data_IF_235602441901
#
_entry.id   IF_235602441901
#
_cell.length_a   1.000
_cell.length_b   1.000
_cell.length_c   1.000
_cell.angle_alpha   90.00
_cell.angle_beta   90.00
_cell.angle_gamma   90.00
#
_symmetry.space_group_name_H-M   'P 1'
#
loop_
_entity.id
_entity.type
_entity.pdbx_description
1 polymer ?
#
# COMPACT_ATOMS: atom_id res chain seq x y z
N UNK A 1 5.78 -22.25 -24.65
CA UNK A 1 4.50 -22.57 -26.02
C UNK A 1 5.97 -22.43 -27.53
N UNK A 2 5.36 -23.03 -28.08
CA UNK A 2 6.25 -23.56 -29.06
C UNK A 2 5.44 -22.32 -30.43
N UNK A 3 6.03 -21.35 -30.94
CA UNK A 3 5.55 -20.62 -31.86
C UNK A 3 6.84 -20.39 -33.07
N UNK A 4 6.13 -20.18 -34.54
CA UNK A 4 6.57 -19.59 -35.12
C UNK A 4 7.89 -18.18 -35.18
N UNK A 5 8.60 -17.69 -36.32
CA UNK A 5 9.62 -16.77 -35.64
C UNK A 5 8.45 -15.27 -35.77
N UNK A 6 7.52 -15.59 -36.75
CA UNK A 6 6.23 -14.39 -36.88
C UNK A 6 5.78 -14.47 -35.43
N UNK A 7 5.13 -15.22 -34.88
CA UNK A 7 3.84 -15.57 -33.53
C UNK A 7 5.30 -14.41 -32.29
N UNK A 8 6.87 -15.33 -32.55
CA UNK A 8 7.64 -14.86 -31.68
C UNK A 8 8.02 -12.92 -31.58
N UNK A 9 7.96 -12.42 -32.75
CA UNK A 9 8.32 -11.30 -32.63
C UNK A 9 7.43 -10.59 -32.16
N UNK A 10 6.71 -10.74 -33.07
CA UNK A 10 4.47 -10.44 -32.06
C UNK A 10 4.99 -9.87 -30.96
N UNK A 11 4.66 -11.21 -30.24
CA UNK A 11 4.58 -11.41 -28.85
C UNK A 11 5.77 -10.44 -27.74
N UNK A 12 6.97 -10.69 -28.37
CA UNK A 12 8.12 -10.05 -27.76
C UNK A 12 8.04 -8.44 -27.49
N UNK A 13 7.14 -7.79 -28.83
CA UNK A 13 6.87 -6.60 -29.18
C UNK A 13 5.55 -5.86 -27.90
N UNK A 14 4.70 -6.71 -27.78
CA UNK A 14 3.59 -6.77 -26.40
C UNK A 14 4.28 -7.11 -25.17
N UNK A 15 5.58 -7.28 -25.12
CA UNK A 15 6.06 -8.03 -23.72
C UNK A 15 7.06 -7.78 -23.40
N UNK A 16 7.39 -6.00 -24.68
CA UNK A 16 8.62 -5.06 -24.31
C UNK A 16 8.19 -3.97 -23.80
N UNK A 17 8.50 -3.40 -22.37
CA UNK A 17 8.42 -1.64 -21.99
C UNK A 17 8.48 -1.04 -22.35
N UNK A 18 8.86 0.15 -22.87
CA UNK A 18 9.75 1.74 -22.64
C UNK A 18 8.95 2.03 -21.25
N UNK A 19 9.75 2.00 -20.50
CA UNK A 19 9.66 3.08 -19.32
C UNK A 19 10.50 4.17 -19.25
N UNK A 20 9.39 5.71 -19.52
CA UNK A 20 10.48 6.48 -19.51
C UNK A 20 11.29 6.74 -18.25
N UNK A 21 12.74 7.71 -18.78
CA UNK A 21 13.41 7.86 -17.14
C UNK A 21 12.71 9.16 -16.89
N UNK A 22 13.36 8.94 -15.46
CA UNK A 22 13.15 10.23 -14.37
C UNK A 22 13.50 11.53 -15.12
N UNK A 23 14.50 11.47 -15.71
CA UNK A 23 16.02 12.36 -16.35
C UNK A 23 16.03 12.48 -17.45
N UNK A 24 15.37 13.53 -18.51
CA UNK A 24 15.45 13.40 -19.78
C UNK A 24 16.38 13.08 -20.81
N UNK A 25 17.92 13.35 -20.03
CA UNK A 25 18.81 12.90 -20.32
C UNK A 25 18.81 10.94 -20.35
N UNK A 26 18.62 10.24 -19.72
CA UNK A 26 18.80 9.05 -19.41
C UNK A 26 17.91 8.30 -20.16
N UNK A 27 18.06 6.92 -20.89
CA UNK A 27 17.71 6.12 -21.85
C UNK A 27 16.58 5.44 -21.10
N UNK A 28 15.00 5.38 -21.77
CA UNK A 28 14.46 4.70 -21.32
C UNK A 28 15.05 3.54 -20.58
N UNK A 29 13.68 3.04 -19.22
CA UNK A 29 14.02 1.64 -18.76
C UNK A 29 13.55 0.80 -19.70
N UNK A 30 14.14 -0.45 -20.34
CA UNK A 30 13.63 -1.64 -21.08
C UNK A 30 13.12 -2.74 -20.02
N UNK A 31 11.99 -3.15 -19.95
CA UNK A 31 11.14 -4.27 -19.29
C UNK A 31 11.07 -5.63 -20.23
N UNK A 32 12.17 -6.48 -20.16
CA UNK A 32 11.10 -7.65 -21.24
C UNK A 32 10.25 -8.86 -20.65
N UNK A 33 9.72 -8.91 -20.61
CA UNK A 33 8.98 -10.14 -20.01
C UNK A 33 8.57 -11.49 -20.91
N UNK A 34 9.19 -11.54 -22.03
CA UNK A 34 8.95 -13.11 -22.82
C UNK A 34 10.38 -13.59 -22.34
N UNK A 35 10.27 -14.81 -22.31
CA UNK A 35 11.62 -15.30 -22.52
C UNK A 35 11.93 -16.27 -23.56
N UNK A 36 13.42 -16.26 -24.00
CA UNK A 36 13.43 -17.85 -25.62
C UNK A 36 13.74 -18.56 -24.62
N UNK A 37 13.13 -20.21 -24.78
CA UNK A 37 13.47 -20.99 -23.49
C UNK A 37 14.69 -22.46 -25.02
N UNK A 38 14.56 -22.09 -25.85
CA UNK A 38 15.04 -23.11 -27.30
C UNK A 38 14.35 -21.96 -28.32
N UNK A 39 15.09 -22.33 -29.37
CA UNK A 39 14.44 -22.10 -30.71
C UNK A 39 12.66 -22.54 -30.89
N UNK A 40 12.00 -21.80 -31.17
CA UNK A 40 10.60 -22.25 -31.29
C UNK A 40 9.53 -22.29 -29.88
N UNK A 41 10.98 -22.34 -28.65
CA UNK A 41 10.34 -22.05 -27.96
C UNK A 41 10.11 -21.22 -27.01
N UNK A 42 8.86 -20.63 -26.60
CA UNK A 42 9.39 -19.22 -25.98
C UNK A 42 8.09 -19.19 -24.14
N UNK A 43 8.59 -18.52 -23.05
CA UNK A 43 7.81 -18.73 -21.87
C UNK A 43 7.05 -17.01 -22.24
N UNK A 44 6.18 -17.08 -21.66
CA UNK A 44 5.56 -15.56 -21.49
C UNK A 44 4.38 -15.57 -19.92
N UNK A 45 4.60 -14.42 -19.49
CA UNK A 45 3.64 -14.76 -18.30
C UNK A 45 2.38 -14.72 -17.97
N UNK A 46 2.17 -15.99 -17.14
CA UNK A 46 1.24 -16.04 -17.00
C UNK A 46 -0.28 -15.32 -17.37
N UNK A 47 -0.36 -13.98 -16.79
CA UNK A 47 -1.57 -13.51 -16.82
C UNK A 47 -1.99 -12.84 -18.50
N UNK A 48 -0.88 -13.08 -19.85
CA UNK A 48 -1.00 -12.82 -20.79
C UNK A 48 -1.63 -14.19 -21.68
N UNK A 49 -1.92 -14.77 -21.36
CA UNK A 49 -2.92 -15.79 -22.45
C UNK A 49 -3.51 -15.69 -23.60
N UNK A 50 -3.90 -14.28 -23.44
CA UNK A 50 -4.53 -13.51 -24.63
C UNK A 50 -3.86 -13.26 -25.98
N UNK A 51 -2.27 -13.44 -25.73
CA UNK A 51 -1.24 -13.71 -26.61
C UNK A 51 -0.82 -15.10 -26.84
N UNK A 52 -1.67 -15.87 -26.80
CA UNK A 52 -1.60 -17.52 -27.40
C UNK A 52 -2.51 -17.64 -28.37
N UNK A 53 -1.97 -17.71 -29.82
CA UNK A 53 -2.65 -17.64 -31.12
C UNK A 53 -4.02 -18.69 -30.88
N UNK A 54 -4.41 -18.46 -31.55
CA UNK A 54 -5.72 -19.58 -32.35
C UNK A 54 -5.69 -20.42 -32.65
N UNK A 55 -6.17 -21.69 -31.90
CA UNK A 55 -5.42 -22.82 -32.06
C UNK A 55 -4.66 -23.57 -31.50
N UNK A 56 -4.00 -23.12 -30.51
CA UNK A 56 -3.08 -23.87 -29.80
C UNK A 56 -3.93 -24.45 -28.69
N UNK A 57 -3.40 -25.71 -28.52
CA UNK A 57 -4.14 -26.66 -27.20
C UNK A 57 -3.32 -25.73 -25.78
N UNK A 58 -4.04 -24.98 -24.98
CA UNK A 58 -3.82 -24.59 -23.76
C UNK A 58 -4.13 -26.07 -22.16
N UNK A 59 -2.97 -26.69 -22.11
CA UNK A 59 -2.73 -27.85 -20.53
C UNK A 59 -2.68 -26.97 -19.58
N UNK A 60 -3.68 -26.24 -18.75
CA UNK A 60 -3.34 -25.78 -17.60
C UNK A 60 -2.52 -26.81 -16.56
N UNK A 61 -1.17 -26.38 -16.16
CA UNK A 61 -0.59 -27.37 -15.24
C UNK A 61 -0.46 -26.60 -13.58
N UNK A 62 -1.53 -25.41 -13.63
CA UNK A 62 -1.27 -24.78 -12.48
C UNK A 62 -2.19 -25.65 -11.29
N UNK A 63 -1.40 -25.03 -9.70
CA UNK A 63 -1.78 -26.09 -8.98
C UNK A 63 -3.22 -25.87 -8.00
N UNK A 64 -4.08 -27.39 -8.42
CA UNK A 64 -5.11 -26.45 -7.08
C UNK A 64 -4.31 -27.57 -5.63
N UNK A 65 -4.59 -26.74 -4.75
CA UNK A 65 -4.14 -27.52 -3.54
C UNK A 65 -5.27 -27.46 -2.34
N UNK A 66 -6.14 -28.13 -2.53
CA UNK A 66 -7.22 -27.67 -1.66
C UNK A 66 -7.69 -28.70 -0.46
N UNK A 67 -7.97 -27.60 0.49
CA UNK A 67 -8.15 -27.92 2.33
C UNK A 67 -8.99 -27.35 2.72
N UNK A 68 -9.49 -28.51 4.03
CA UNK A 68 -10.51 -27.70 4.27
C UNK A 68 -10.42 -26.27 5.43
N UNK A 69 -11.46 -25.63 4.64
CA UNK A 69 -10.91 -24.43 4.84
C UNK A 69 -11.81 -23.59 5.62
N UNK A 70 -11.48 -23.16 6.63
CA UNK A 70 -12.36 -22.50 7.81
C UNK A 70 -13.52 -21.45 6.88
N UNK A 71 -14.78 -21.79 7.43
CA UNK A 71 -16.23 -21.45 7.21
C UNK A 71 -15.57 -19.49 7.66
N UNK A 72 -16.10 -18.29 6.57
CA UNK A 72 -15.89 -17.52 6.65
C UNK A 72 -17.70 -16.93 7.45
N UNK A 73 -17.64 -16.04 8.82
CA UNK A 73 -19.01 -15.99 9.19
C UNK A 73 -19.68 -14.80 9.22
N UNK A 74 -18.96 -13.77 8.51
CA UNK A 74 -19.25 -12.37 8.27
C UNK A 74 -20.14 -11.90 7.12
N UNK A 75 -20.71 -11.33 7.46
CA UNK A 75 -21.44 -10.56 5.93
C UNK A 75 -20.59 -9.66 5.31
N UNK A 76 -20.30 -9.92 3.85
CA UNK A 76 -19.80 -8.69 2.95
C UNK A 76 -20.82 -7.73 2.61
N UNK A 77 -20.13 -6.11 2.32
CA UNK A 77 -20.93 -5.32 1.73
C UNK A 77 -21.40 -5.50 0.74
N UNK A 78 -22.17 -4.79 0.48
CA UNK A 78 -22.63 -5.38 -1.35
C UNK A 78 -21.33 -4.56 -2.55
N UNK A 79 -20.54 -3.97 -2.14
CA UNK A 79 -19.91 -3.67 -2.80
C UNK A 79 -18.32 -5.06 -2.93
N UNK A 80 -18.51 -5.43 -1.52
CA UNK A 80 -17.29 -6.49 -1.32
C UNK A 80 -18.08 -7.67 -1.69
N UNK A 81 -19.26 -8.19 -2.07
CA UNK A 81 -19.65 -9.15 -2.35
C UNK A 81 -19.65 -9.60 -3.73
N UNK A 82 -19.86 -8.00 -4.10
CA UNK A 82 -20.12 -8.03 -5.83
C UNK A 82 -18.75 -8.66 -6.22
N UNK A 83 -17.86 -7.94 -5.69
CA UNK A 83 -16.17 -8.34 -6.09
C UNK A 83 -15.93 -9.40 -5.61
N UNK A 84 -16.58 -10.49 -4.57
CA UNK A 84 -16.45 -12.04 -4.05
C UNK A 84 -17.08 -12.81 -5.31
N UNK A 85 -17.87 -11.97 -5.48
CA UNK A 85 -18.80 -13.00 -6.98
C UNK A 85 -18.36 -13.37 -8.26
N UNK A 86 -17.51 -11.74 -8.59
CA UNK A 86 -16.67 -11.44 -9.71
C UNK A 86 -15.36 -12.38 -9.95
N UNK A 87 -14.55 -12.80 -8.36
CA UNK A 87 -13.72 -13.47 -8.94
C UNK A 87 -13.57 -15.62 -8.73
N UNK A 88 -13.29 -15.38 -10.22
CA UNK A 88 -12.99 -17.46 -10.75
C UNK A 88 -11.90 -17.33 -11.28
N UNK A 89 -10.82 -16.45 -11.30
CA UNK A 89 -9.35 -16.63 -11.72
C UNK A 89 -8.52 -15.60 -10.99
N UNK A 90 -7.59 -15.60 -11.92
CA UNK A 90 -6.71 -14.30 -11.34
C UNK A 90 -7.45 -12.93 -11.37
N UNK A 91 -6.71 -11.95 -10.47
CA UNK A 91 -7.42 -10.57 -10.93
C UNK A 91 -6.84 -9.37 -10.42
N UNK A 92 -7.23 -8.64 -10.13
CA UNK A 92 -6.73 -7.29 -9.19
C UNK A 92 -8.06 -6.33 -8.89
N UNK A 93 -7.55 -6.27 -7.51
CA UNK A 93 -8.57 -5.65 -6.37
C UNK A 93 -8.21 -4.24 -6.31
N UNK A 94 -8.50 -3.41 -6.88
CA UNK A 94 -7.85 -2.04 -7.00
C UNK A 94 -9.45 -1.20 -6.50
N UNK A 95 -9.24 -1.33 -5.17
CA UNK A 95 -9.91 -0.27 -4.11
C UNK A 95 -9.63 0.43 -3.33
N UNK A 96 -10.47 1.29 -2.89
CA UNK A 96 -10.23 2.57 -2.27
C UNK A 96 -9.48 2.25 -0.56
N UNK A 97 -8.61 3.46 -0.29
CA UNK A 97 -8.10 2.99 1.24
C UNK A 97 -9.61 2.79 1.95
N UNK A 98 -9.69 2.21 3.08
CA UNK A 98 -10.85 1.89 3.90
C UNK A 98 -11.65 1.04 3.76
N UNK A 99 -11.72 0.41 2.23
CA UNK A 99 -12.69 -0.12 1.67
C UNK A 99 -12.83 -1.53 2.05
N UNK A 100 -11.69 -2.39 2.83
CA UNK A 100 -11.63 -3.35 3.53
C UNK A 100 -11.25 -4.57 2.66
N UNK A 101 -10.27 -3.52 1.94
CA UNK A 101 -9.05 -5.10 1.35
C UNK A 101 -8.15 -6.47 1.67
N UNK A 102 -8.20 -6.17 3.20
CA UNK A 102 -7.84 -7.10 3.90
C UNK A 102 -8.60 -8.30 4.22
N UNK A 103 -9.77 -7.68 4.17
CA UNK A 103 -11.34 -8.29 5.13
C UNK A 103 -11.59 -9.07 3.86
N UNK A 104 -11.84 -8.88 2.34
CA UNK A 104 -12.51 -9.18 1.27
C UNK A 104 -11.37 -10.27 0.63
N UNK A 105 -9.95 -9.96 0.84
CA UNK A 105 -8.84 -10.85 0.51
C UNK A 105 -9.19 -12.32 0.85
N UNK A 106 -9.54 -11.91 2.88
CA UNK A 106 -9.51 -13.56 3.37
C UNK A 106 -11.25 -14.06 2.89
N UNK A 107 -12.16 -13.42 2.58
CA UNK A 107 -13.38 -13.81 1.99
C UNK A 107 -13.24 -14.90 0.71
N UNK A 108 -12.70 -13.94 0.10
CA UNK A 108 -12.23 -14.55 -1.28
C UNK A 108 -11.02 -15.98 -1.23
N UNK A 109 -10.22 -15.82 0.03
CA UNK A 109 -9.43 -17.13 0.37
C UNK A 109 -10.74 -18.58 0.79
N UNK A 110 -11.22 -17.90 1.49
CA UNK A 110 -12.33 -19.23 1.92
C UNK A 110 -12.92 -19.40 0.77
N UNK A 111 -13.66 -18.85 0.02
CA UNK A 111 -14.48 -19.08 -1.22
C UNK A 111 -13.72 -20.22 -2.30
N UNK A 112 -12.35 -19.77 -2.50
CA UNK A 112 -11.62 -20.62 -3.78
C UNK A 112 -11.13 -22.06 -2.55
N UNK A 113 -10.84 -22.19 -1.23
CA UNK A 113 -10.59 -23.35 -0.71
C UNK A 113 -9.60 -23.95 -1.36
N UNK A 114 -8.67 -23.37 -1.45
CA UNK A 114 -7.29 -23.43 -0.85
C UNK A 114 -5.73 -23.08 -0.55
N UNK A 115 -5.08 -24.08 0.17
CA UNK A 115 -4.21 -23.97 0.77
C UNK A 115 -3.40 -22.23 0.23
N UNK A 116 -3.91 -20.73 0.93
CA UNK A 116 -3.57 -20.03 0.79
C UNK A 116 -2.40 -19.51 1.29
N UNK A 117 -1.48 -18.60 0.38
CA UNK A 117 -0.44 -18.04 0.99
C UNK A 117 -0.49 -16.18 0.53
N UNK A 118 -0.86 -15.70 1.50
CA UNK A 118 -0.46 -14.39 1.80
C UNK A 118 0.81 -13.28 1.76
N UNK A 119 1.07 -12.54 0.47
CA UNK A 119 2.68 -12.01 0.45
C UNK A 119 2.80 -11.09 1.04
N UNK A 120 3.26 -10.22 2.29
CA UNK A 120 3.27 -8.63 2.32
C UNK A 120 4.60 -8.48 2.38
N UNK A 121 5.23 -7.45 1.98
CA UNK A 121 6.55 -6.55 2.12
C UNK A 121 7.52 -6.00 3.17
N UNK A 122 6.43 -5.82 4.23
CA UNK A 122 7.05 -5.76 5.50
C UNK A 122 6.81 -6.23 6.96
N UNK A 123 7.42 -6.59 7.78
CA UNK A 123 6.88 -7.08 9.00
C UNK A 123 5.85 -6.71 9.70
N UNK A 124 5.34 -5.32 10.06
CA UNK A 124 3.88 -4.79 10.20
C UNK A 124 2.79 -5.63 9.36
N UNK A 125 3.12 -5.27 8.63
CA UNK A 125 1.79 -5.71 7.67
C UNK A 125 1.74 -7.08 7.52
N UNK A 126 2.04 -7.89 7.67
CA UNK A 126 2.77 -9.54 7.81
C UNK A 126 1.72 -10.07 9.31
N UNK A 127 2.14 -9.06 10.48
CA UNK A 127 1.36 -9.26 11.54
C UNK A 127 -0.43 -8.76 11.64
N UNK A 128 -0.30 -7.76 10.74
CA UNK A 128 -1.46 -7.26 10.73
C UNK A 128 -2.63 -8.33 10.17
N UNK A 129 -1.84 -8.80 9.10
CA UNK A 129 -2.76 -9.81 8.45
C UNK A 129 -3.12 -11.28 9.47
N UNK A 130 -1.75 -11.65 9.92
CA UNK A 130 -1.83 -12.51 11.11
C UNK A 130 -2.94 -12.66 12.11
N UNK A 131 -3.01 -11.22 12.40
CA UNK A 131 -4.49 -11.26 13.53
C UNK A 131 -5.42 -10.85 12.71
N UNK A 132 -5.79 -10.18 11.64
CA UNK A 132 -6.78 -10.29 11.17
C UNK A 132 -7.44 -12.33 10.47
N UNK A 133 -6.56 -12.71 10.14
CA UNK A 133 -6.95 -14.23 9.80
C UNK A 133 -7.21 -15.24 11.52
N UNK A 134 -6.55 -14.46 12.51
CA UNK A 134 -7.17 -14.52 13.90
C UNK A 134 -8.97 -14.10 14.36
N UNK A 135 -8.59 -13.46 14.10
CA UNK A 135 -10.36 -12.74 14.34
C UNK A 135 -11.06 -13.05 13.15
N UNK A 136 -10.76 -13.15 11.76
CA UNK A 136 -11.92 -13.85 10.95
C UNK A 136 -12.14 -15.21 11.08
N UNK A 137 -11.02 -15.87 11.21
CA UNK A 137 -11.55 -17.71 10.84
C UNK A 137 -11.22 -18.38 12.64
N UNK A 138 -10.82 -17.62 13.45
CA UNK A 138 -10.55 -17.86 15.07
C UNK A 138 -9.39 -19.24 15.03
N UNK A 139 -8.49 -19.24 14.16
CA UNK A 139 -7.70 -19.86 13.58
C UNK A 139 -6.07 -19.67 13.69
N UNK A 140 -4.93 -20.18 13.96
CA UNK A 140 -3.84 -19.08 13.48
C UNK A 140 -3.26 -19.62 12.11
N UNK A 141 -2.91 -18.66 11.59
CA UNK A 141 -1.86 -18.85 10.40
C UNK A 141 -0.70 -19.39 10.33
N UNK A 142 0.00 -19.93 9.50
CA UNK A 142 1.35 -20.14 9.14
C UNK A 142 2.39 -18.99 9.10
N UNK A 143 3.66 -19.05 9.32
CA UNK A 143 3.87 -17.65 8.77
C UNK A 143 5.58 -17.97 8.98
N UNK A 144 6.06 -17.43 7.67
CA UNK A 144 7.12 -17.42 6.72
C UNK A 144 7.83 -15.72 7.05
N UNK A 145 9.03 -15.94 7.75
CA UNK A 145 9.61 -14.68 8.20
C UNK A 145 10.12 -14.63 9.68
N UNK A 146 11.40 -13.58 9.94
CA UNK A 146 11.64 -13.34 11.15
C UNK A 146 11.84 -14.81 11.37
N UNK A 147 12.80 -15.38 11.10
CA UNK A 147 13.27 -16.60 11.59
C UNK A 147 12.23 -17.85 11.18
N UNK A 148 11.19 -17.73 11.12
CA UNK A 148 9.94 -18.43 10.61
C UNK A 148 9.74 -19.23 10.16
N UNK A 149 9.46 -20.74 9.75
CA UNK A 149 9.50 -20.99 8.34
C UNK A 149 8.38 -21.83 8.66
N UNK A 150 6.66 -21.53 9.02
CA UNK A 150 5.83 -22.13 9.25
C UNK A 150 4.59 -22.11 8.02
N UNK A 151 4.67 -23.62 7.34
CA UNK A 151 3.43 -23.76 6.49
C UNK A 151 2.49 -24.57 6.77
N UNK A 152 2.40 -24.49 8.01
CA UNK A 152 1.02 -25.59 8.59
C UNK A 152 -0.47 -24.91 8.06
N UNK A 153 -1.42 -25.39 8.32
CA UNK A 153 -2.40 -25.23 8.01
C UNK A 153 -3.18 -24.42 6.72
N UNK A 154 -4.42 -23.91 6.85
CA UNK A 154 -4.87 -23.30 5.22
C UNK A 154 -4.48 -21.82 5.05
N UNK A 155 -3.86 -21.07 5.21
CA UNK A 155 -3.29 -19.46 5.25
C UNK A 155 -2.10 -19.66 6.12
N UNK A 156 -1.42 -19.22 5.27
CA UNK A 156 0.45 -18.78 5.46
C UNK A 156 0.41 -17.67 5.12
N UNK A 157 0.98 -16.61 6.15
CA UNK A 157 1.47 -15.16 5.90
C UNK A 157 2.92 -15.21 5.65
N UNK A 158 3.12 -14.96 4.50
CA UNK A 158 5.24 -14.62 4.30
C UNK A 158 5.56 -13.38 4.19
N UNK A 159 6.48 -12.68 4.54
CA UNK A 159 7.99 -11.86 4.25
C UNK A 159 8.09 -12.08 2.57
N UNK A 160 8.59 -10.86 1.97
CA UNK A 160 8.26 -11.06 0.32
C UNK A 160 10.38 -11.72 0.52
N UNK A 161 10.96 -11.05 1.38
CA UNK A 161 12.24 -11.03 1.35
C UNK A 161 13.07 -12.72 1.68
N UNK A 162 11.98 -13.50 2.66
CA UNK A 162 12.29 -14.59 3.35
C UNK A 162 11.91 -15.30 1.63
N UNK A 163 10.40 -15.73 1.53
CA UNK A 163 9.77 -16.08 0.04
C UNK A 163 11.02 -16.00 -0.79
N UNK A 164 11.22 -14.74 -1.68
CA UNK A 164 12.60 -14.95 -2.63
C UNK A 164 13.50 -15.57 -2.10
N UNK A 165 13.98 -15.69 -0.71
CA UNK A 165 14.98 -16.47 -0.75
C UNK A 165 15.35 -17.97 -1.15
N UNK A 166 13.76 -18.44 -0.54
CA UNK A 166 13.29 -19.84 -0.34
C UNK A 166 12.50 -20.22 -1.88
N UNK A 167 12.22 -19.65 -2.92
CA UNK A 167 11.25 -19.65 -3.81
C UNK A 167 10.94 -20.91 -4.11
N UNK A 168 12.21 -22.19 -4.68
CA UNK A 168 11.46 -23.53 -4.86
C UNK A 168 10.96 -24.04 -3.55
N UNK A 169 11.27 -23.56 -2.50
CA UNK A 169 9.76 -24.38 -1.39
C UNK A 169 8.54 -24.24 -1.66
N UNK A 170 8.39 -22.82 -1.94
CA UNK A 170 7.23 -22.58 -1.88
C UNK A 170 5.91 -22.70 -3.60
N UNK A 171 7.22 -23.05 -4.48
CA UNK A 171 6.51 -22.95 -5.94
C UNK A 171 5.59 -23.84 -6.24
N UNK A 172 5.30 -24.58 -5.25
CA UNK A 172 4.22 -25.60 -5.77
C UNK A 172 3.34 -26.29 -4.36
N UNK A 173 3.81 -25.37 -3.47
CA UNK A 173 2.97 -25.09 -2.19
C UNK A 173 1.55 -25.09 -1.73
N UNK A 174 1.47 -23.85 -2.47
CA UNK A 174 0.08 -22.87 -2.51
C UNK A 174 -1.11 -23.22 -4.30
N UNK A 175 -2.17 -23.25 -3.65
CA UNK A 175 -3.22 -23.24 -4.67
C UNK A 175 -3.80 -21.74 -4.77
N UNK A 176 -3.60 -20.62 -3.81
CA UNK A 176 -3.77 -19.28 -4.18
C UNK A 176 -2.75 -18.88 -3.53
N UNK A 177 -2.56 -17.63 -4.18
CA UNK A 177 -1.51 -16.44 -3.81
C UNK A 177 -2.14 -14.83 -3.61
N UNK A 178 -2.28 -14.77 -2.15
CA UNK A 178 -2.92 -13.03 -2.25
C UNK A 178 -1.63 -12.50 -2.16
N UNK A 179 -1.37 -11.32 -2.76
CA UNK A 179 -0.22 -10.10 -2.87
C UNK A 179 -0.88 -9.07 -2.11
N UNK A 180 -0.94 -8.53 -1.11
CA UNK A 180 -1.36 -7.33 -0.47
C UNK A 180 0.00 -6.07 -1.02
N UNK A 181 -0.68 -5.29 -1.26
CA UNK A 181 -0.42 -3.84 -1.86
C UNK A 181 0.57 -4.21 -3.74
N UNK A 182 0.17 -4.83 -4.35
CA UNK A 182 0.45 -5.69 -5.26
C UNK A 182 0.81 -4.40 -6.08
N UNK A 183 1.47 -2.79 -5.75
CA UNK A 183 2.03 -2.19 -6.81
C UNK A 183 4.06 -2.54 -6.72
N UNK A 184 3.81 -2.67 -5.84
CA UNK A 184 5.29 -3.36 -5.77
C UNK A 184 5.62 -4.88 -6.31
N UNK A 185 5.15 -5.34 -7.09
CA UNK A 185 4.88 -6.24 -8.06
C UNK A 185 5.85 -6.29 -9.27
N UNK A 186 6.20 -4.41 -9.46
CA UNK A 186 7.33 -4.32 -10.80
C UNK A 186 8.91 -4.38 -9.98
N UNK A 187 8.38 -4.63 -8.80
CA UNK A 187 9.91 -5.34 -8.19
C UNK A 187 10.44 -6.45 -8.59
N UNK A 188 11.94 -6.33 -8.64
CA UNK A 188 11.99 -8.16 -9.25
C UNK A 188 12.13 -9.30 -8.30
N UNK A 189 12.12 -8.93 -7.11
CA UNK A 189 11.76 -9.38 -5.95
C UNK A 189 10.26 -10.21 -5.81
N UNK A 190 9.40 -9.43 -5.79
CA UNK A 190 8.26 -9.61 -6.26
C UNK A 190 7.39 -10.31 -7.47
N UNK A 191 7.88 -10.06 -8.22
CA UNK A 191 7.39 -10.06 -9.61
C UNK A 191 8.19 -11.86 -9.95
N UNK A 192 9.58 -12.53 -9.12
CA UNK A 192 9.84 -13.49 -8.72
C UNK A 192 8.61 -14.57 -8.59
N UNK A 193 8.92 -13.89 -7.25
CA UNK A 193 7.73 -14.96 -6.54
C UNK A 193 6.38 -15.38 -7.35
N UNK A 194 5.53 -14.10 -7.71
CA UNK A 194 4.32 -14.43 -8.38
C UNK A 194 4.54 -15.35 -9.93
N UNK A 195 5.64 -15.30 -10.43
CA UNK A 195 6.06 -16.05 -11.75
C UNK A 195 6.66 -17.45 -11.03
N UNK A 196 7.31 -17.35 -10.35
CA UNK A 196 7.77 -19.17 -9.93
C UNK A 196 6.66 -19.70 -9.61
N UNK A 197 5.63 -19.14 -8.93
CA UNK A 197 4.46 -19.88 -8.13
C UNK A 197 3.35 -20.75 -9.27
N UNK A 198 3.31 -22.19 -9.24
CA UNK A 198 2.41 -22.49 -9.59
C UNK A 198 1.11 -22.39 -9.26
N UNK A 199 0.87 -21.37 -8.25
CA UNK A 199 -0.95 -21.54 -7.47
C UNK A 199 -1.97 -21.05 -8.59
N UNK A 200 -3.17 -21.93 -8.58
CA UNK A 200 -3.69 -21.58 -9.87
C UNK A 200 -4.34 -19.94 -9.37
N UNK A 201 -4.55 -19.86 -8.55
CA UNK A 201 -5.17 -18.62 -8.32
C UNK A 201 -4.31 -17.41 -7.62
N UNK A 202 -4.01 -16.05 -8.65
CA UNK A 202 -3.37 -14.89 -8.09
C UNK A 202 -3.97 -13.35 -8.07
N UNK A 203 -4.29 -13.26 -6.63
CA UNK A 203 -4.85 -12.51 -6.25
C UNK A 203 -3.83 -10.87 -6.11
N UNK A 204 -3.99 -10.02 -6.83
CA UNK A 204 -3.70 -8.45 -6.30
C UNK A 204 -4.42 -7.38 -5.92
N UNK A 205 -3.90 -7.29 -4.38
CA UNK A 205 -5.13 -6.06 -3.66
C UNK A 205 -3.93 -4.78 -4.07
N UNK A 206 -4.65 -3.83 -4.27
CA UNK A 206 -3.78 -2.74 -4.25
C UNK A 206 -4.98 -1.37 -3.59
N UNK A 207 -4.57 -0.04 -3.21
CA UNK A 207 -5.38 1.47 -3.22
C UNK A 207 -5.24 1.82 -4.51
N UNK A 208 -4.21 1.72 -5.58
CA UNK A 208 -3.56 2.35 -6.38
C UNK A 208 -2.93 1.59 -7.05
N UNK A 209 -3.03 2.03 -8.49
CA UNK A 209 -2.47 0.77 -9.69
C UNK A 209 -1.21 1.92 -10.23
N UNK A 210 -2.03 2.94 -10.53
CA UNK A 210 -0.90 3.91 -11.39
C UNK A 210 0.35 4.21 -10.71
N UNK A 211 1.14 4.01 -11.23
CA UNK A 211 2.99 4.35 -10.51
C UNK A 211 3.07 5.09 -11.53
N UNK A 212 3.80 6.32 -10.53
CA UNK A 212 4.29 7.43 -11.15
C UNK A 212 5.99 6.92 -11.81
N UNK A 213 6.24 6.00 -12.16
CA UNK A 213 7.54 5.41 -13.02
C UNK A 213 6.69 4.59 -14.29
N UNK A 214 5.91 4.71 -14.16
CA UNK A 214 5.15 3.65 -15.07
C UNK A 214 4.97 2.66 -15.63
N UNK A 215 5.66 2.09 -14.43
CA UNK A 215 6.16 0.18 -14.08
C UNK A 215 4.37 -0.64 -14.10
N UNK A 216 3.50 0.11 -13.80
CA UNK A 216 2.52 -0.85 -13.73
C UNK A 216 1.76 -1.09 -15.04
N UNK A 217 2.21 -1.01 -15.94
CA UNK A 217 1.94 -1.63 -17.38
C UNK A 217 2.28 -3.24 -17.75
N UNK A 218 2.93 -3.48 -16.63
CA UNK A 218 3.59 -5.00 -16.34
C UNK A 218 2.51 -5.61 -15.21
N UNK A 219 1.64 -4.81 -14.65
CA UNK A 219 0.76 -5.65 -13.34
C UNK A 219 -0.56 -6.76 -14.45
N UNK A 220 -0.43 -6.46 -15.44
CA UNK A 220 -1.24 -7.61 -16.28
C UNK A 220 -0.52 -8.79 -16.88
N UNK A 221 0.51 -9.04 -17.07
CA UNK A 221 1.54 -9.92 -16.95
C UNK A 221 1.33 -11.10 -15.79
N UNK A 222 1.33 -10.65 -14.83
CA UNK A 222 1.11 -11.40 -13.60
C UNK A 222 -0.37 -11.63 -13.34
N UNK A 223 -1.28 -10.69 -13.25
CA UNK A 223 -2.48 -11.15 -12.89
C UNK A 223 -3.54 -10.76 -13.46
N UNK A 224 -3.38 -10.75 -15.25
CA UNK A 224 -4.47 -10.67 -16.33
C UNK A 224 -4.99 -9.76 -16.31
N UNK A 225 -6.06 -9.40 -17.28
CA UNK A 225 -6.99 -8.48 -17.49
C UNK A 225 -7.68 -8.01 -16.45
N UNK A 226 -8.33 -8.64 -15.72
CA UNK A 226 -9.42 -8.93 -14.38
C UNK A 226 -8.98 -7.75 -13.40
N UNK A 227 -9.33 -6.40 -13.96
CA UNK A 227 -8.84 -5.71 -12.69
C UNK A 227 -10.80 -4.83 -12.05
N UNK A 228 -11.20 -5.05 -11.01
CA UNK A 228 -11.73 -5.03 -10.44
C UNK A 228 -11.63 -3.68 -9.53
N UNK A 229 -12.58 -3.15 -9.48
CA UNK A 229 -12.64 -1.10 -9.02
C UNK A 229 -14.01 -0.82 -8.83
N UNK A 230 -14.08 -1.19 -7.28
CA UNK A 230 -15.24 -1.19 -6.52
C UNK A 230 -15.85 0.30 -6.05
N UNK A 231 -16.86 0.82 -5.83
CA UNK A 231 -16.45 2.00 -5.66
C UNK A 231 -16.26 2.59 -4.37
N UNK A 232 -15.92 3.61 -4.12
CA UNK A 232 -15.79 4.36 -2.64
C UNK A 232 -16.90 4.73 -1.54
N UNK A 233 -16.50 3.66 -0.84
CA UNK A 233 -17.33 3.73 0.60
C UNK A 233 -16.25 3.73 1.37
N UNK A 234 -17.32 3.31 2.43
CA UNK A 234 -16.89 3.38 4.30
C UNK A 234 -15.94 4.27 5.06
N UNK A 235 -15.73 5.60 3.79
CA UNK A 235 -14.85 6.38 4.71
C UNK A 235 -15.80 7.74 5.45
N UNK A 236 -15.53 8.67 5.64
CA UNK A 236 -15.46 9.98 6.12
C UNK A 236 -15.18 10.88 4.85
N UNK A 237 -15.80 11.51 4.21
CA UNK A 237 -15.33 12.53 3.73
C UNK A 237 -14.59 14.30 5.03
N UNK A 238 -13.38 14.03 4.34
CA UNK A 238 -12.30 15.16 5.06
C UNK A 238 -12.60 16.62 4.74
N UNK A 239 -12.65 17.32 5.75
CA UNK A 239 -11.99 18.70 5.53
C UNK A 239 -10.90 18.92 4.98
N UNK A 240 -10.38 19.51 4.02
CA UNK A 240 -8.66 20.07 3.96
C UNK A 240 -8.97 21.40 5.13
N UNK A 241 -7.86 21.61 5.68
CA UNK A 241 -7.59 22.82 6.39
C UNK A 241 -6.43 23.55 5.68
N UNK A 242 -6.10 24.46 5.43
CA UNK A 242 -5.09 25.12 4.59
C UNK A 242 -4.51 26.25 5.43
N UNK A 243 -3.34 26.28 5.84
CA UNK A 243 -2.55 27.02 6.81
C UNK A 243 -1.33 27.93 6.17
N UNK A 244 -1.67 28.68 6.05
CA UNK A 244 -0.54 29.48 5.10
C UNK A 244 0.19 30.11 6.74
N UNK A 245 1.72 29.69 6.26
CA UNK A 245 2.70 29.75 7.66
C UNK A 245 3.25 30.69 7.95
N UNK A 246 3.37 31.75 6.79
CA UNK A 246 4.62 32.70 6.13
C UNK A 246 5.99 31.70 6.38
N UNK A 247 6.43 31.01 6.37
CA UNK A 247 7.53 30.86 6.68
C UNK A 247 8.23 29.80 4.82
N UNK A 248 9.39 30.30 5.08
CA UNK A 248 9.68 29.77 3.94
C UNK A 248 10.59 28.90 3.40
N UNK A 249 10.04 27.73 2.45
CA UNK A 249 10.72 26.73 2.21
C UNK A 249 12.27 27.08 0.87
N UNK A 250 13.11 26.41 1.14
CA UNK A 250 14.36 26.88 0.61
C UNK A 250 13.99 25.99 -0.97
N UNK A 251 14.22 27.52 -1.60
CA UNK A 251 14.61 27.26 -3.25
C UNK A 251 15.67 26.67 -3.84
N UNK A 252 15.59 26.42 -5.44
CA UNK A 252 16.95 25.73 -5.99
C UNK A 252 16.63 24.50 -6.37
N UNK A 253 17.61 24.42 -7.60
CA UNK A 253 17.53 23.02 -8.06
C UNK A 253 18.88 22.38 -7.50
N UNK A 254 19.94 23.26 -7.10
CA UNK A 254 21.51 22.77 -6.65
C UNK A 254 21.11 22.44 -5.21
N UNK A 255 20.44 22.37 -4.40
CA UNK A 255 20.33 22.21 -3.09
C UNK A 255 19.49 21.00 -3.03
N UNK A 256 20.07 19.72 -2.61
CA UNK A 256 19.03 18.58 -2.62
C UNK A 256 17.98 18.36 -1.86
N UNK A 257 16.74 17.53 -1.98
CA UNK A 257 15.89 17.67 -1.61
C UNK A 257 15.53 17.84 0.00
N UNK A 258 16.74 16.66 0.63
CA UNK A 258 17.00 16.40 2.09
C UNK A 258 17.57 17.66 2.47
N UNK A 259 18.16 18.14 2.26
CA UNK A 259 18.73 19.13 2.87
C UNK A 259 17.68 20.23 3.02
N UNK A 260 16.98 20.66 2.30
CA UNK A 260 16.11 21.63 1.72
C UNK A 260 14.27 21.10 2.95
N UNK A 261 14.30 19.85 3.64
CA UNK A 261 13.59 19.88 4.09
C UNK A 261 13.93 19.49 5.36
N UNK A 262 15.64 18.94 5.87
CA UNK A 262 16.16 18.96 6.97
C UNK A 262 16.32 20.55 7.47
N UNK A 263 16.11 21.59 6.52
CA UNK A 263 16.45 22.90 6.91
C UNK A 263 15.20 23.76 7.78
N UNK A 264 14.27 22.94 6.80
CA UNK A 264 12.45 23.21 7.08
C UNK A 264 12.45 23.21 8.80
N UNK A 265 12.56 21.52 8.73
CA UNK A 265 12.31 20.82 10.08
C UNK A 265 13.37 21.25 11.43
N UNK A 266 14.23 21.99 11.05
CA UNK A 266 15.15 22.68 12.35
C UNK A 266 14.44 23.97 12.03
N UNK A 267 14.27 24.60 11.81
CA UNK A 267 13.17 26.00 11.63
C UNK A 267 12.48 25.99 12.86
N UNK A 268 12.85 26.37 14.25
CA UNK A 268 12.19 26.53 15.96
C UNK A 268 10.87 27.63 15.43
N UNK A 269 10.42 28.20 14.40
CA UNK A 269 9.39 28.84 14.26
C UNK A 269 8.04 27.65 13.46
N UNK A 270 8.65 26.99 12.71
CA UNK A 270 8.07 25.73 12.22
C UNK A 270 7.87 24.82 12.75
N UNK A 271 8.22 24.60 13.94
CA UNK A 271 8.33 23.42 14.98
C UNK A 271 6.83 24.00 16.03
N UNK A 272 7.48 25.18 16.58
CA UNK A 272 6.10 25.59 17.22
C UNK A 272 4.49 25.96 16.59
N UNK A 273 4.39 26.03 15.20
CA UNK A 273 3.59 26.19 14.07
C UNK A 273 3.03 24.65 14.14
N UNK A 274 3.95 23.59 14.17
CA UNK A 274 3.43 22.20 13.92
C UNK A 274 2.87 22.00 15.02
N UNK A 275 3.76 22.21 16.55
CA UNK A 275 3.42 21.86 18.05
C UNK A 275 1.76 22.49 18.16
N UNK A 276 1.77 23.83 17.82
CA UNK A 276 0.51 24.62 18.46
C UNK A 276 -0.62 24.04 17.74
N UNK A 277 -0.34 23.59 16.43
CA UNK A 277 -1.43 23.13 15.68
C UNK A 277 -1.77 21.46 15.79
N UNK A 278 -1.57 20.95 16.20
CA UNK A 278 -1.84 19.61 16.63
C UNK A 278 -2.19 19.45 18.63
N UNK A 279 -1.81 20.70 18.91
CA UNK A 279 -2.40 20.66 20.49
C UNK A 279 -4.05 21.51 19.96
N UNK A 280 -4.14 22.34 19.65
CA UNK A 280 -5.24 23.34 19.15
C UNK A 280 -6.20 22.01 18.56
N UNK A 281 -5.90 21.21 17.57
CA UNK A 281 -6.85 20.17 17.05
C UNK A 281 -6.97 19.43 18.27
N UNK A 282 -6.32 18.44 18.96
CA UNK A 282 -6.30 17.80 20.12
C UNK A 282 -7.44 18.63 21.28
N UNK A 283 -7.36 19.81 21.13
CA UNK A 283 -8.32 20.67 22.33
C UNK A 283 -9.39 20.78 22.03
N UNK A 284 -9.61 20.45 20.80
CA UNK A 284 -11.21 20.32 19.75
C UNK A 284 -11.65 18.77 19.76
N UNK A 285 -10.97 18.45 20.68
CA UNK A 285 -11.54 16.93 20.89
C UNK A 285 -11.06 15.63 19.19
N UNK A 286 -10.03 16.58 18.77
CA UNK A 286 -9.53 15.49 17.53
C UNK A 286 -8.50 14.04 18.34
N UNK A 287 -8.29 13.41 17.97
CA UNK A 287 -7.19 12.61 17.22
C UNK A 287 -6.49 12.95 16.63
N UNK A 288 -5.06 13.32 16.89
CA UNK A 288 -4.20 13.74 15.52
C UNK A 288 -2.87 13.28 15.77
N UNK A 289 -2.95 13.14 14.11
CA UNK A 289 -1.75 12.08 13.24
C UNK A 289 -0.66 12.96 13.07
N UNK A 290 0.43 13.38 13.33
CA UNK A 290 1.57 14.34 12.92
C UNK A 290 2.62 13.75 11.98
N UNK A 291 3.10 13.65 10.68
CA UNK A 291 3.86 12.84 9.69
C UNK A 291 4.84 13.56 9.46
N UNK A 292 5.52 13.24 9.46
CA UNK A 292 6.88 13.53 8.84
C UNK A 292 8.32 12.24 8.42
N UNK A 293 8.70 12.55 7.62
CA UNK A 293 9.95 11.87 7.79
C UNK A 293 11.56 12.10 8.03
N UNK A 294 11.35 12.94 9.40
CA UNK A 294 12.58 13.46 9.68
C UNK A 294 11.97 12.64 10.91
N UNK A 295 12.96 11.84 12.20
CA UNK A 295 12.58 11.48 13.15
C UNK A 295 12.70 12.62 14.36
N UNK A 296 13.89 13.27 14.41
CA UNK A 296 13.97 14.45 14.69
C UNK A 296 13.20 15.42 15.64
N UNK A 297 13.06 16.14 13.97
CA UNK A 297 11.67 16.88 14.24
C UNK A 297 10.71 16.49 14.80
N UNK A 298 9.99 15.11 14.68
CA UNK A 298 9.01 14.34 15.78
C UNK A 298 8.93 14.30 16.73
N UNK A 299 10.08 14.20 16.99
CA UNK A 299 10.53 13.90 18.85
C UNK A 299 10.49 15.48 19.41
N UNK A 300 11.38 16.74 18.65
CA UNK A 300 11.09 17.87 19.29
C UNK A 300 9.79 18.38 19.04
N UNK A 301 8.62 18.44 18.04
CA UNK A 301 7.78 19.06 18.41
C UNK A 301 6.68 18.30 19.28
N UNK A 302 7.03 16.82 19.61
CA UNK A 302 6.46 16.15 20.73
C UNK A 302 6.82 16.63 22.14
N UNK A 303 7.51 17.07 22.10
CA UNK A 303 8.47 17.92 23.40
C UNK A 303 7.15 18.70 23.54
N UNK A 304 7.25 19.94 22.68
CA UNK A 304 6.98 21.18 22.35
C UNK A 304 5.26 20.99 22.74
N UNK A 305 4.35 20.05 21.95
CA UNK A 305 3.13 20.00 22.33
C UNK A 305 2.65 19.74 23.98
N UNK A 306 3.64 19.19 24.88
CA UNK A 306 3.52 18.14 25.83
C UNK A 306 3.25 17.05 26.58
N UNK A 307 2.31 16.98 27.65
CA UNK A 307 2.41 15.08 27.74
C UNK A 307 1.37 14.98 27.04
N UNK A 308 0.65 15.46 26.66
CA UNK A 308 -1.02 14.62 26.04
C UNK A 308 -0.26 13.73 24.46
N UNK A 309 1.04 13.77 24.26
CA UNK A 309 1.77 13.31 23.54
C UNK A 309 2.41 11.61 23.40
N UNK A 310 2.39 11.12 21.88
CA UNK A 310 3.21 10.20 21.91
C UNK A 310 3.89 10.25 20.33
N UNK A 311 5.45 9.90 20.65
CA UNK A 311 6.23 9.43 19.10
C UNK A 311 6.63 8.11 18.78
N UNK A 312 6.19 7.82 17.76
CA UNK A 312 6.37 6.83 16.98
C UNK A 312 6.98 6.26 15.70
N UNK A 313 8.38 6.26 15.82
CA UNK A 313 9.32 6.31 14.81
C UNK A 313 9.72 4.57 14.82
N UNK A 314 10.65 4.26 13.54
CA UNK A 314 11.70 3.50 13.24
C UNK A 314 12.22 3.24 14.36
N UNK A 315 12.96 3.33 15.17
CA UNK A 315 13.87 3.41 16.43
C UNK A 315 13.21 2.74 17.66
N UNK A 316 11.46 2.94 17.77
CA UNK A 316 10.84 2.07 18.84
C UNK A 316 10.72 0.78 18.51
N UNK A 317 11.08 -0.18 19.33
CA UNK A 317 10.29 -1.66 19.45
C UNK A 317 8.92 -1.85 18.66
N UNK A 318 8.91 -2.75 18.01
CA UNK A 318 7.50 -2.83 18.00
C UNK A 318 6.48 -3.28 18.61
N UNK A 319 6.90 -3.92 19.70
CA UNK A 319 5.77 -4.28 21.11
C UNK A 319 5.25 -3.01 21.58
N UNK A 320 6.81 -1.82 21.69
CA UNK A 320 6.77 -1.21 22.48
C UNK A 320 5.53 0.02 21.29
N UNK A 321 5.12 0.03 20.31
CA UNK A 321 4.85 0.84 19.73
C UNK A 321 3.48 0.30 19.41
N UNK A 322 3.51 -0.94 19.80
CA UNK A 322 1.91 -1.41 19.53
C UNK A 322 1.31 -0.82 21.50
N UNK A 323 2.03 -0.71 22.39
CA UNK A 323 1.64 -0.18 23.92
C UNK A 323 1.71 1.25 23.38
N UNK A 324 1.81 1.89 22.67
CA UNK A 324 1.90 3.64 23.33
C UNK A 324 0.93 3.66 21.57
N UNK A 325 0.59 2.88 20.39
CA UNK A 325 -0.69 3.49 20.07
C UNK A 325 -1.92 2.92 20.65
N UNK A 326 -2.13 1.95 21.32
CA UNK A 326 -2.85 2.14 22.47
C UNK A 326 -3.47 2.99 23.53
N UNK A 327 -2.70 4.27 23.35
CA UNK A 327 -2.65 4.97 24.29
C UNK A 327 -3.71 6.08 23.89
N UNK A 328 -3.50 6.19 22.64
CA UNK A 328 -4.14 7.21 21.40
C UNK A 328 -5.61 6.22 21.36
N UNK A 329 -5.52 4.89 20.84
CA UNK A 329 -6.93 4.11 20.74
C UNK A 329 -8.17 4.16 22.34
N UNK A 330 -7.40 4.40 23.40
CA UNK A 330 -8.31 4.32 24.43
C UNK A 330 -8.05 5.56 25.21
N UNK A 331 -7.71 6.63 24.62
CA UNK A 331 -7.95 8.00 24.97
C UNK A 331 -7.21 8.52 25.94
N UNK A 332 -6.26 8.03 26.20
CA UNK A 332 -5.44 8.52 27.68
C UNK A 332 -4.18 9.62 27.04
N UNK A 333 -3.93 9.46 25.38
CA UNK A 333 -3.12 10.22 24.55
C UNK A 333 -3.83 10.88 23.27
N UNK A 334 -3.94 11.90 23.15
CA UNK A 334 -4.49 12.37 21.82
C UNK A 334 -3.96 13.12 20.79
N UNK A 335 -2.52 13.08 20.97
CA UNK A 335 -1.64 13.57 19.65
C UNK A 335 -0.68 12.70 19.29
N UNK A 336 -0.34 12.21 18.19
CA UNK A 336 0.47 11.17 17.94
C UNK A 336 1.41 12.00 16.97
N UNK A 337 2.64 11.65 16.85
CA UNK A 337 3.88 12.24 15.85
C UNK A 337 4.47 10.71 15.38
N UNK A 338 4.10 10.47 14.16
CA UNK A 338 5.07 9.08 13.08
C UNK A 338 5.42 9.63 12.37
N UNK A 339 6.46 8.57 11.89
CA UNK A 339 7.13 8.42 10.36
C UNK A 339 6.10 8.19 9.40
N UNK A 340 5.99 8.70 8.24
CA UNK A 340 5.32 8.27 7.05
C UNK A 340 5.45 7.46 6.99
N UNK A 341 7.13 6.26 7.09
CA UNK A 341 6.92 5.18 6.49
C UNK A 341 6.12 4.12 7.39
N UNK A 342 5.95 4.34 8.74
CA UNK A 342 5.14 3.67 9.33
C UNK A 342 3.63 3.37 9.63
N UNK A 343 3.07 4.83 9.52
CA UNK A 343 1.97 5.23 9.05
C UNK A 343 0.99 4.67 7.72
N UNK A 344 2.07 4.82 6.57
CA UNK A 344 1.68 4.49 5.51
C UNK A 344 1.36 3.09 5.24
N UNK A 345 2.06 2.17 5.85
CA UNK A 345 1.93 1.18 5.69
C UNK A 345 1.74 -0.46 7.06
N UNK A 346 1.48 0.44 7.75
CA UNK A 346 1.50 -0.52 9.14
C UNK A 346 0.32 -0.65 9.98
N UNK A 347 0.09 0.50 10.63
CA UNK A 347 -0.59 0.65 12.01
C UNK A 347 -1.78 1.36 12.10
N UNK A 348 -2.63 1.15 12.14
CA UNK A 348 -4.36 1.20 11.97
C UNK A 348 -4.72 1.76 13.29
N UNK A 349 -5.33 3.22 13.50
CA UNK A 349 -5.55 2.82 14.86
C UNK A 349 -7.01 3.58 14.18
N UNK A 350 -8.19 3.46 14.50
CA UNK A 350 -9.46 3.79 13.84
C UNK A 350 -10.31 5.02 14.26
N UNK A 351 -9.44 5.59 15.46
CA UNK A 351 -10.17 6.65 15.70
C UNK A 351 -9.44 8.24 15.48
N UNK A 352 -8.32 7.94 15.20
CA UNK A 352 -7.68 9.21 14.17
C UNK A 352 -8.78 10.21 13.37
N UNK A 353 -8.87 11.23 13.49
CA UNK A 353 -9.81 12.13 13.20
C UNK A 353 -8.85 13.31 12.89
N UNK A 354 -7.84 13.78 12.75
CA UNK A 354 -6.71 14.78 12.13
C UNK A 354 -5.57 14.15 11.88
N UNK A 355 -5.45 15.04 10.66
CA UNK A 355 -3.77 14.65 10.23
C UNK A 355 -2.79 15.63 9.65
N UNK A 356 -2.04 16.04 10.25
CA UNK A 356 -1.14 16.99 9.73
C UNK A 356 -0.14 16.45 9.21
N UNK A 357 0.20 17.49 8.04
CA UNK A 357 1.30 17.38 7.38
C UNK A 357 2.30 17.84 7.53
N UNK A 358 3.56 17.57 8.53
CA UNK A 358 4.58 18.14 9.47
C UNK A 358 5.54 18.43 8.17
N UNK A 359 5.76 17.89 7.02
CA UNK A 359 6.64 17.88 6.59
C UNK A 359 5.99 17.99 4.72
N UNK A 360 6.16 18.87 3.86
CA UNK A 360 6.02 18.53 2.30
C UNK A 360 5.77 17.19 1.66
N UNK A 361 4.50 16.64 1.28
CA UNK A 361 4.55 15.61 0.87
C UNK A 361 4.21 15.83 -0.74
N UNK A 362 4.64 15.02 -1.97
CA UNK A 362 4.27 15.06 -3.40
C UNK A 362 4.16 14.02 -3.83
N UNK A 363 4.15 12.74 -3.03
CA UNK A 363 3.60 11.83 -3.53
C UNK A 363 2.10 11.15 -3.37
N UNK A 364 1.04 11.56 -4.52
CA UNK A 364 -0.33 11.30 -4.00
C UNK A 364 -0.48 9.86 -3.62
N UNK A 365 -0.03 8.19 -3.89
CA UNK A 365 -0.42 7.29 -3.49
C UNK A 365 0.13 6.93 -2.05
N UNK A 366 1.09 7.89 -1.56
CA UNK A 366 1.64 8.17 0.23
C UNK A 366 0.62 9.25 0.79
N UNK A 367 0.12 10.15 -0.11
CA UNK A 367 -0.78 10.86 0.74
C UNK A 367 -1.80 10.25 0.67
N UNK A 368 -1.95 9.63 0.10
CA UNK A 368 -3.92 8.62 -0.08
C UNK A 368 -3.72 7.98 1.26
N UNK A 369 -2.97 7.21 1.57
CA UNK A 369 -2.52 6.10 2.61
C UNK A 369 -2.54 6.70 3.82
N UNK A 370 -1.88 8.15 4.11
CA UNK A 370 -1.81 8.57 4.94
C UNK A 370 -3.48 9.54 5.69
N UNK A 371 -3.76 9.81 4.19
CA UNK A 371 -5.71 10.35 4.45
C UNK A 371 -5.94 9.33 5.28
N UNK A 372 -6.05 7.84 4.36
CA UNK A 372 -6.97 6.71 4.61
C UNK A 372 -6.95 6.41 6.26
N UNK A 373 -5.61 7.00 6.77
CA UNK A 373 -5.56 6.55 8.42
C UNK A 373 -6.84 7.29 8.74
N UNK A 374 -7.00 8.75 8.42
CA UNK A 374 -7.95 9.87 9.17
C UNK A 374 -9.20 9.44 9.09
N UNK A 375 -9.66 8.99 8.13
CA UNK A 375 -11.01 8.90 7.37
C UNK A 375 -11.41 7.67 7.83
N UNK A 376 -11.36 6.49 8.08
CA UNK A 376 -12.13 5.63 8.68
C UNK A 376 -13.70 6.03 9.16
N UNK A 377 -14.51 5.31 8.50
CA UNK A 377 -15.81 5.45 9.69
C UNK A 377 -15.70 4.71 10.86
N UNK A 378 -15.86 5.55 11.82
CA UNK A 378 -16.40 4.61 13.10
C UNK A 378 -17.43 5.80 14.01
N UNK A 379 -17.96 5.06 14.69
CA UNK A 379 -18.85 5.64 15.78
C UNK A 379 -18.73 6.62 16.24
N UNK A 380 -19.04 7.87 16.72
CA UNK A 380 -18.51 9.25 17.46
C UNK A 380 -17.27 9.60 17.34
N UNK A 381 -16.86 9.14 16.17
CA UNK A 381 -15.38 9.92 15.80
C UNK A 381 -16.44 11.46 15.10
N UNK A 382 -15.02 11.89 15.36
CA UNK A 382 -15.13 13.80 14.37
C UNK A 382 -15.32 13.97 13.29
N UNK A 383 -15.62 14.67 12.68
CA UNK A 383 -15.83 14.55 11.04
C UNK A 383 -13.74 14.61 10.80
N UNK A 384 -13.22 13.89 9.91
CA UNK A 384 -11.90 14.26 9.85
C UNK A 384 -11.31 15.20 9.05
N UNK A 385 -10.46 15.76 9.44
CA UNK A 385 -9.51 17.11 9.31
C UNK A 385 -7.98 16.55 8.49
N UNK A 386 -7.83 17.43 7.57
CA UNK A 386 -5.99 17.52 6.59
C UNK A 386 -5.92 18.52 6.86
N UNK A 387 -4.66 18.66 7.74
CA UNK A 387 -4.14 19.82 7.62
C UNK A 387 -2.83 20.47 6.93
N UNK A 388 -3.21 20.96 5.43
CA UNK A 388 -1.97 21.58 4.90
C UNK A 388 -1.46 22.15 5.05
N UNK A 389 0.16 22.33 5.72
CA UNK A 389 0.60 24.13 6.06
C UNK A 389 1.15 24.38 4.68
N UNK A 390 1.25 25.35 4.15
CA UNK A 390 1.67 26.29 3.15
C UNK A 390 3.23 26.90 3.52
N UNK A 391 3.83 26.67 2.55
CA UNK A 391 5.06 27.48 2.75
C UNK A 391 5.33 28.38 2.04
N UNK A 392 5.85 29.28 2.16
CA UNK A 392 6.65 30.43 0.62
C UNK A 392 7.68 29.79 -0.02
N UNK A 393 7.55 30.14 -0.81
CA UNK A 393 8.79 29.80 -2.26
C UNK A 393 8.07 29.05 -3.11
N UNK A 394 9.04 28.85 -4.73
CA UNK A 394 8.46 28.31 -5.77
C UNK A 394 8.31 27.19 -5.55
N UNK A 395 8.91 26.18 -5.44
CA UNK A 395 9.16 25.25 -4.67
C UNK A 395 7.99 23.99 -4.04
N UNK A 396 7.85 25.40 -3.23
CA UNK A 396 6.30 24.97 -2.05
C UNK A 396 5.15 25.02 -2.35
N UNK A 397 4.87 26.29 -3.30
CA UNK A 397 3.97 26.60 -3.75
C UNK A 397 3.47 25.59 -4.62
N UNK A 398 4.35 24.99 -5.59
CA UNK A 398 4.44 24.29 -6.92
C UNK A 398 3.93 22.96 -6.20
N UNK A 399 4.83 22.18 -4.81
CA UNK A 399 3.87 21.24 -4.22
C UNK A 399 2.93 21.09 -3.62
N UNK A 400 2.28 22.65 -3.07
CA UNK A 400 0.71 22.61 -2.64
C UNK A 400 -0.19 22.68 -3.64
N UNK A 401 -0.14 23.29 -4.87
CA UNK A 401 -0.38 23.35 -5.80
C UNK A 401 -1.29 21.23 -6.23
N UNK A 402 0.17 20.87 -6.65
CA UNK A 402 -0.33 19.35 -6.86
C UNK A 402 -1.10 18.83 -5.70
N UNK A 403 -1.00 18.81 -4.36
CA UNK A 403 -2.19 18.28 -3.54
C UNK A 403 -3.11 18.87 -3.66
N UNK A 404 -3.57 20.14 -3.75
CA UNK A 404 -5.07 20.93 -3.78
C UNK A 404 -5.81 20.29 -5.27
N UNK A 405 -4.99 20.11 -6.24
CA UNK A 405 -5.23 19.47 -7.29
C UNK A 405 -5.88 17.66 -7.02
N UNK A 406 -4.94 17.21 -6.37
CA UNK A 406 -5.91 16.03 -5.76
C UNK A 406 -6.86 16.13 -5.11
N UNK A 407 -6.99 16.86 -3.87
CA UNK A 407 -7.68 17.50 -3.17
C UNK A 407 -9.53 17.44 -3.84
N UNK A 408 -8.98 18.73 -4.67
CA UNK A 408 -9.76 18.86 -5.98
C UNK A 408 -10.56 17.24 -6.52
N UNK A 409 -9.85 16.87 -7.03
CA UNK A 409 -9.95 15.44 -7.52
C UNK A 409 -10.96 14.84 -7.28
N UNK A 410 -10.58 14.30 -5.94
CA UNK A 410 -11.61 14.15 -4.75
C UNK A 410 -12.80 14.60 -4.56
N UNK A 411 -12.83 15.35 -4.69
CA UNK A 411 -14.24 16.59 -4.38
C UNK A 411 -14.43 17.04 -2.86
N UNK A 412 -13.16 17.28 -2.28
CA UNK A 412 -12.95 17.68 -0.83
C UNK A 412 -12.87 19.13 -0.57
N UNK A 413 -13.83 19.41 0.47
CA UNK A 413 -13.59 20.70 0.84
C UNK A 413 -12.59 21.20 1.88
N UNK A 414 -12.15 22.85 1.07
CA UNK A 414 -11.03 23.26 1.62
C UNK A 414 -11.28 24.41 2.05
N UNK A 415 -10.84 24.98 3.37
CA UNK A 415 -10.74 25.64 4.24
C UNK A 415 -9.63 26.68 4.42
N UNK A 416 -9.57 27.95 4.10
CA UNK A 416 -8.16 28.40 4.83
C UNK A 416 -8.44 29.45 5.74
N UNK A 417 -7.42 28.94 6.93
CA UNK A 417 -7.37 29.21 8.32
C UNK A 417 -6.39 29.70 9.11
#
# INVERSE_FOLDING_TARGET
>A
MDCTPDVQDKIDKELTYLIPSHKPTDPPQVIANMAIIRSGLISIPIGRTDLIPRGYEIKDKRNLIPVDFPKFKFDLRPSQQKVYDEIEDNAIINAWVSWGKTFTGLAIASKLKQKTLIVTHTVPLRNQWVKEVEKVFEISSGIIGSGSWDCSGPIVVGNTQTLYRNIEKIKKTFGTIILDEMHHVSSPTFSRIIDSSFARYKIGLSGTIERKDGKHVVFRDYFGHNVIKPPKENYMVPTIHVVPSGIRFMDGTRIPWANRVTALTQNEEYMHTVSMLAAAYAARGHKVLVVSDRVQFLKNCAQLTGDDTICVTGEVPHEERESLTNQILHGTKNVLFGTQAIFSEGISIDNLSCLILGTPINNEPLLTQLIGRVIRKQENKPSPIVVDIHLLGNTAKRQASNRVGYYMKQGWEMKYI
#
